data_IF_550334377611
#
_entry.id   IF_550334377611
#
_cell.length_a   1.000
_cell.length_b   1.000
_cell.length_c   1.000
_cell.angle_alpha   90.00
_cell.angle_beta   90.00
_cell.angle_gamma   90.00
#
_symmetry.space_group_name_H-M   'P 1'
#
loop_
_entity.id
_entity.type
_entity.pdbx_description
1 polymer ?
#
# COMPACT_ATOMS: atom_id res chain seq x y z
N UNK A 1 15.47 -44.41 -22.40
CA UNK A 1 15.58 -42.89 -22.05
C UNK A 1 14.31 -42.06 -22.27
N UNK A 2 13.85 -41.82 -22.92
CA UNK A 2 12.67 -41.02 -23.16
C UNK A 2 11.55 -41.24 -22.31
N UNK A 3 10.69 -42.82 -21.82
CA UNK A 3 10.15 -42.68 -20.92
C UNK A 3 10.42 -42.28 -19.25
N UNK A 4 11.55 -42.85 -18.97
CA UNK A 4 12.18 -41.87 -17.66
C UNK A 4 11.95 -40.09 -17.98
N UNK A 5 12.38 -39.82 -18.49
CA UNK A 5 12.43 -38.04 -18.52
C UNK A 5 10.51 -37.34 -18.17
N UNK A 6 9.73 -38.39 -19.34
CA UNK A 6 8.35 -38.10 -18.96
C UNK A 6 7.89 -38.23 -17.65
N UNK A 7 8.11 -39.17 -17.10
CA UNK A 7 7.87 -39.40 -15.91
C UNK A 7 8.27 -38.52 -14.86
N UNK A 8 9.55 -38.15 -14.95
CA UNK A 8 10.06 -37.55 -14.15
C UNK A 8 9.85 -35.51 -14.26
N UNK A 9 9.29 -35.21 -15.62
CA UNK A 9 8.54 -34.03 -16.04
C UNK A 9 7.33 -34.24 -14.72
N UNK A 10 6.39 -35.06 -15.04
CA UNK A 10 4.93 -35.76 -14.37
C UNK A 10 5.02 -35.31 -13.08
N UNK A 11 6.16 -35.91 -12.70
CA UNK A 11 6.20 -35.60 -11.03
C UNK A 11 6.72 -34.11 -10.56
N UNK A 12 7.04 -33.24 -11.52
CA UNK A 12 7.42 -32.33 -10.84
C UNK A 12 6.18 -31.30 -11.44
N UNK A 13 4.67 -31.59 -12.09
CA UNK A 13 3.76 -31.14 -12.18
C UNK A 13 2.88 -30.96 -10.73
N UNK A 14 3.01 -32.16 -10.46
CA UNK A 14 2.68 -32.59 -9.03
C UNK A 14 3.60 -31.57 -7.91
N UNK A 15 4.65 -31.30 -7.82
CA UNK A 15 5.33 -30.85 -6.86
C UNK A 15 4.88 -29.41 -6.58
N UNK A 16 3.99 -28.65 -8.13
CA UNK A 16 3.79 -27.35 -7.90
C UNK A 16 2.42 -27.14 -7.54
N UNK A 17 3.09 -26.73 -5.73
CA UNK A 17 2.17 -27.55 -4.14
C UNK A 17 0.61 -26.71 -5.19
N UNK A 18 -0.58 -27.13 -3.97
CA UNK A 18 -2.03 -27.11 -4.24
C UNK A 18 -1.98 -26.21 -3.15
N UNK A 19 -1.72 -24.63 -3.91
CA UNK A 19 -2.89 -23.32 -3.17
C UNK A 19 -3.95 -24.06 -2.91
N UNK A 20 -4.35 -23.99 -1.87
CA UNK A 20 -5.52 -24.63 -1.31
C UNK A 20 -5.87 -23.09 -0.88
N UNK A 21 -7.46 -23.13 -2.35
CA UNK A 21 -8.17 -21.94 -2.12
C UNK A 21 -8.63 -21.20 -0.75
N UNK A 22 -8.54 -20.74 -0.60
CA UNK A 22 -9.23 -19.79 0.69
C UNK A 22 -10.75 -19.74 0.95
N UNK A 23 -11.07 -20.83 1.41
CA UNK A 23 -12.39 -20.34 1.65
C UNK A 23 -13.31 -19.35 2.33
N UNK A 24 -13.22 -18.20 1.43
CA UNK A 24 -14.11 -16.90 2.04
C UNK A 24 -15.04 -16.77 1.86
N UNK A 25 -16.02 -17.56 2.20
CA UNK A 25 -17.43 -17.78 2.40
C UNK A 25 -17.63 -17.12 4.27
N UNK A 26 -17.31 -17.04 4.98
CA UNK A 26 -17.69 -16.56 6.76
C UNK A 26 -16.39 -15.55 6.40
N UNK A 27 -16.04 -14.69 5.57
CA UNK A 27 -15.67 -13.23 5.82
C UNK A 27 -16.40 -12.78 5.48
N UNK A 28 -16.32 -11.77 7.01
CA UNK A 28 -17.18 -10.40 7.09
C UNK A 28 -16.51 -9.47 5.63
N UNK A 29 -17.05 -8.43 5.56
CA UNK A 29 -16.57 -7.46 4.68
C UNK A 29 -16.80 -6.05 5.91
N UNK A 30 -15.69 -5.14 5.10
CA UNK A 30 -15.48 -3.64 6.04
C UNK A 30 -14.91 -3.02 4.46
N UNK A 31 -15.92 -1.49 4.34
CA UNK A 31 -16.18 -0.58 3.83
C UNK A 31 -15.02 0.23 3.91
N UNK A 32 -14.48 0.65 2.98
CA UNK A 32 -12.85 1.54 2.79
C UNK A 32 -12.75 1.96 1.76
N UNK A 33 -12.67 3.57 1.77
CA UNK A 33 -12.78 4.55 0.87
C UNK A 33 -13.95 4.48 -0.23
N UNK A 34 -13.67 3.65 -1.60
CA UNK A 34 -14.83 3.69 -2.20
C UNK A 34 -15.28 1.83 -2.99
N UNK A 35 -14.58 1.42 -1.96
CA UNK A 35 -14.37 -0.31 -1.48
C UNK A 35 -14.66 -1.35 -0.81
N UNK A 36 -15.22 -2.41 -1.14
CA UNK A 36 -15.64 -3.26 0.28
C UNK A 36 -14.58 -4.30 -0.01
N UNK A 37 -14.30 -4.38 1.00
CA UNK A 37 -13.11 -5.15 1.14
C UNK A 37 -13.40 -6.69 2.62
N UNK A 38 -13.39 -7.71 1.88
CA UNK A 38 -13.18 -8.95 2.65
C UNK A 38 -12.24 -8.76 4.26
N UNK A 39 -12.73 -9.11 4.92
CA UNK A 39 -12.08 -9.15 6.06
C UNK A 39 -11.70 -10.70 6.69
N UNK A 40 -10.29 -11.15 6.76
CA UNK A 40 -10.52 -12.63 7.71
C UNK A 40 -10.79 -12.90 9.03
N UNK A 41 -11.35 -13.62 9.49
CA UNK A 41 -12.02 -14.32 10.41
C UNK A 41 -11.12 -13.61 12.14
N UNK A 42 -9.85 -13.80 11.95
CA UNK A 42 -8.35 -13.68 12.91
C UNK A 42 -8.36 -11.99 12.96
N UNK A 43 -9.34 -11.29 11.71
CA UNK A 43 -8.66 -9.39 11.77
C UNK A 43 -10.60 -9.17 12.44
N UNK A 44 -11.69 -9.89 12.70
CA UNK A 44 -12.79 -9.58 12.71
C UNK A 44 -12.82 -8.49 14.02
N UNK A 45 -14.11 -7.36 14.21
CA UNK A 45 -13.90 -6.41 15.24
C UNK A 45 -12.83 -5.43 15.44
N UNK A 46 -12.67 -4.13 14.24
CA UNK A 46 -11.77 -3.77 14.08
C UNK A 46 -11.70 -2.67 15.41
N UNK A 47 -10.14 -2.27 15.95
CA UNK A 47 -10.03 -0.77 16.87
C UNK A 47 -10.56 0.39 16.06
N UNK A 48 -10.33 0.46 14.83
CA UNK A 48 -10.83 1.80 14.70
C UNK A 48 -11.31 1.47 13.03
N UNK A 49 -12.62 2.27 12.71
CA UNK A 49 -13.18 1.95 11.35
C UNK A 49 -13.85 3.29 10.89
N UNK A 50 -13.39 3.42 9.59
CA UNK A 50 -13.91 4.47 9.29
C UNK A 50 -13.76 4.64 7.50
N UNK A 51 -14.32 5.83 7.09
CA UNK A 51 -14.31 6.09 5.86
C UNK A 51 -13.00 5.82 5.15
N UNK A 52 -11.58 5.89 6.12
CA UNK A 52 -10.43 6.21 5.53
C UNK A 52 -9.91 4.99 5.51
N UNK A 53 -9.96 4.14 6.65
CA UNK A 53 -9.17 2.51 7.54
C UNK A 53 -10.15 2.03 7.74
N UNK A 54 -9.72 0.37 8.06
CA UNK A 54 -9.94 -0.51 9.00
C UNK A 54 -8.95 -1.22 9.49
N UNK A 55 -8.52 -0.77 10.62
CA UNK A 55 -7.67 -0.84 11.79
C UNK A 55 -8.33 -2.11 12.86
N UNK A 56 -7.14 -3.27 12.78
CA UNK A 56 -8.00 -4.24 13.56
C UNK A 56 -7.35 -4.06 14.95
N UNK A 57 -5.95 -3.63 14.94
CA UNK A 57 -5.21 -2.97 16.26
C UNK A 57 -4.65 -2.16 16.36
N UNK A 58 -4.51 -1.43 17.56
CA UNK A 58 -3.75 -0.33 17.86
C UNK A 58 -2.50 -0.16 16.99
N UNK A 59 -1.67 -1.36 16.55
CA UNK A 59 -0.78 -1.18 15.49
C UNK A 59 -1.22 -1.24 14.73
N UNK A 60 -1.04 -0.62 13.90
CA UNK A 60 -1.36 -0.32 12.12
C UNK A 60 -0.51 -1.29 11.60
N UNK A 61 0.72 -2.12 12.08
CA UNK A 61 1.48 -3.06 11.26
C UNK A 61 0.52 -4.56 11.69
N UNK A 62 -0.26 -4.82 12.82
CA UNK A 62 -1.02 -6.25 12.90
C UNK A 62 -1.70 -6.46 11.59
N UNK A 63 -2.66 -5.32 11.16
CA UNK A 63 -3.69 -5.85 10.12
C UNK A 63 -4.42 -4.29 9.80
N UNK A 64 -3.63 -3.72 8.50
CA UNK A 64 -4.73 -2.28 8.38
C UNK A 64 -4.95 -2.43 6.83
N UNK A 65 -6.24 -1.82 6.83
CA UNK A 65 -6.62 -1.75 5.10
C UNK A 65 -7.19 0.00 4.99
N UNK A 66 -6.27 0.43 4.24
CA UNK A 66 -6.54 2.12 4.21
C UNK A 66 -6.68 2.55 3.02
N UNK A 67 -7.50 3.59 3.02
CA UNK A 67 -7.65 4.48 1.29
C UNK A 67 -6.75 5.57 1.63
N UNK A 68 -5.88 5.91 0.20
CA UNK A 68 -4.32 6.76 0.64
C UNK A 68 -4.56 8.31 -0.30
N UNK A 69 -5.90 8.24 -1.40
CA UNK A 69 -5.69 9.22 -2.46
C UNK A 69 -5.31 10.46 -1.52
N UNK A 70 -6.21 11.12 -0.59
CA UNK A 70 -6.04 12.07 0.11
C UNK A 70 -4.35 12.40 0.35
N UNK A 71 -3.57 11.62 1.08
CA UNK A 71 -2.32 11.60 1.07
C UNK A 71 -1.19 10.44 0.26
N UNK A 72 -1.52 10.50 -1.08
CA UNK A 72 -0.85 9.78 -1.99
C UNK A 72 0.84 9.76 -1.71
N UNK A 73 0.67 11.26 -1.89
CA UNK A 73 2.13 11.78 -2.57
C UNK A 73 2.72 11.80 -1.10
N UNK A 74 2.75 11.71 0.52
CA UNK A 74 3.10 11.91 1.45
C UNK A 74 3.59 10.78 2.12
N UNK A 75 2.56 9.64 2.02
CA UNK A 75 2.78 8.23 2.85
C UNK A 75 3.74 7.46 1.58
N UNK A 76 3.41 7.15 0.02
CA UNK A 76 4.46 6.48 -1.16
C UNK A 76 5.53 7.16 -1.23
N UNK A 77 5.69 8.46 -1.12
CA UNK A 77 7.14 8.98 -0.77
C UNK A 77 7.94 8.92 0.09
N UNK A 78 7.32 8.47 1.46
CA UNK A 78 8.00 8.34 3.04
C UNK A 78 7.83 6.69 2.65
N UNK A 79 7.13 5.96 2.28
CA UNK A 79 7.29 4.33 2.50
C UNK A 79 8.78 3.79 1.22
N UNK A 80 8.85 4.56 0.25
CA UNK A 80 9.55 4.27 -0.77
C UNK A 80 11.10 4.81 -0.36
N UNK A 81 11.48 5.76 0.61
CA UNK A 81 12.68 5.89 1.25
C UNK A 81 13.21 5.45 1.91
N UNK A 82 12.16 4.92 3.09
CA UNK A 82 12.67 4.14 4.04
C UNK A 82 12.19 2.83 4.26
N UNK A 83 11.92 2.02 3.40
CA UNK A 83 11.33 0.81 3.03
C UNK A 83 12.20 -0.08 2.10
N UNK A 84 12.19 -1.52 2.27
CA UNK A 84 12.62 -1.84 1.07
C UNK A 84 10.75 -2.24 0.12
N UNK A 85 11.47 -2.28 -1.41
CA UNK A 85 10.25 -2.74 -1.58
C UNK A 85 10.82 -3.33 -3.41
N UNK A 86 9.23 -3.86 -3.65
CA UNK A 86 9.38 -4.86 -5.06
C UNK A 86 7.78 -4.73 -5.77
N UNK A 87 7.83 -4.39 -7.16
CA UNK A 87 6.96 -4.44 -7.77
C UNK A 87 6.29 -6.12 -7.83
N UNK A 88 4.66 -5.67 -7.73
CA UNK A 88 4.32 -7.43 -7.84
C UNK A 88 2.96 -7.47 -8.84
N UNK A 89 2.38 -8.56 -9.06
CA UNK A 89 1.37 -8.84 -9.11
C UNK A 89 0.43 -9.35 -8.34
N UNK A 90 -1.08 -8.88 -7.38
CA UNK A 90 -1.67 -10.07 -6.26
C UNK A 90 -3.07 -9.97 -6.77
N UNK A 91 -3.73 -10.95 -7.51
CA UNK A 91 -4.74 -11.49 -7.82
C UNK A 91 -5.18 -10.27 -8.85
N UNK A 92 -4.40 -10.16 -9.78
CA UNK A 92 -4.61 -9.36 -11.33
C UNK A 92 -4.76 -7.97 -10.70
N UNK A 93 -4.04 -7.49 -9.49
CA UNK A 93 -3.91 -6.20 -9.12
C UNK A 93 -2.25 -5.95 -9.63
N UNK A 94 -1.75 -4.86 -10.49
CA UNK A 94 -0.38 -4.34 -9.96
C UNK A 94 0.13 -3.60 -8.70
N UNK A 95 0.95 -4.02 -8.39
CA UNK A 95 1.29 -3.69 -6.69
C UNK A 95 2.63 -3.23 -6.31
N UNK A 96 2.52 -2.67 -5.26
CA UNK A 96 3.98 -2.44 -4.84
C UNK A 96 3.68 -2.97 -3.31
N UNK A 97 4.65 -4.22 -3.11
CA UNK A 97 5.13 -4.84 -1.75
C UNK A 97 6.23 -4.01 -0.81
N UNK A 98 6.08 -3.13 0.22
CA UNK A 98 6.97 -2.80 1.12
C UNK A 98 7.14 -3.74 1.83
N UNK A 99 8.36 -3.97 2.38
CA UNK A 99 9.17 -4.39 3.85
C UNK A 99 10.01 -3.76 4.64
N UNK A 100 9.48 -3.87 5.92
CA UNK A 100 10.45 -3.07 7.02
C UNK A 100 10.71 -3.89 8.26
N UNK A 101 11.85 -3.99 8.54
CA UNK A 101 11.71 -4.74 10.00
C UNK A 101 11.59 -3.60 11.14
N UNK A 102 10.85 -4.15 12.14
CA UNK A 102 10.64 -3.28 13.08
C UNK A 102 11.36 -3.87 14.12
N UNK A 103 12.61 -2.84 15.32
CA UNK A 103 13.05 -3.55 15.99
C UNK A 103 13.34 -3.49 17.48
N UNK A 104 11.66 -3.10 17.61
CA UNK A 104 10.71 -3.01 18.88
C UNK A 104 10.43 -4.53 19.49
N UNK A 105 9.74 -4.73 18.12
CA UNK A 105 9.38 -6.31 18.33
C UNK A 105 9.78 -7.56 17.58
N UNK A 106 10.68 -6.92 16.79
CA UNK A 106 11.57 -7.80 15.83
C UNK A 106 11.29 -8.57 14.93
N UNK A 107 10.16 -7.93 14.07
CA UNK A 107 9.27 -8.61 13.88
C UNK A 107 9.00 -7.90 11.72
N UNK A 108 9.28 -8.59 10.87
CA UNK A 108 9.13 -7.95 10.00
C UNK A 108 7.84 -7.66 9.31
N UNK A 109 7.44 -6.58 8.94
CA UNK A 109 6.23 -6.01 8.61
C UNK A 109 5.89 -5.58 7.44
N UNK A 110 5.11 -5.53 6.56
CA UNK A 110 4.40 -5.54 5.34
C UNK A 110 3.44 -4.57 4.70
N UNK A 111 3.46 -3.71 4.26
CA UNK A 111 2.66 -2.74 3.27
C UNK A 111 2.70 -3.64 1.93
N UNK A 112 1.45 -3.23 1.04
CA UNK A 112 1.01 -3.52 -0.16
C UNK A 112 -0.15 -2.44 -1.10
N UNK A 113 0.82 -1.97 -1.67
CA UNK A 113 0.20 -0.70 -2.15
C UNK A 113 -0.35 -1.59 -3.83
N UNK A 114 -1.99 -1.10 -3.63
CA UNK A 114 -2.28 -1.49 -4.87
C UNK A 114 -3.61 -0.53 -5.58
N UNK A 115 -4.29 -0.22 -6.59
CA UNK A 115 -4.93 0.59 -6.80
C UNK A 115 -6.62 -0.36 -7.44
N UNK A 116 -7.64 -0.01 -6.76
CA UNK A 116 -9.16 -1.03 -6.88
C UNK A 116 -10.11 -0.07 -7.36
N UNK A 117 -11.08 -0.01 -8.62
CA UNK A 117 -11.46 1.12 -9.06
C UNK A 117 -10.82 2.43 -9.72
N UNK A 118 -10.89 3.58 -9.09
CA UNK A 118 -9.89 4.77 -9.95
C UNK A 118 -9.51 4.83 -8.84
N UNK A 119 -9.29 4.08 -7.67
CA UNK A 119 -8.71 4.51 -5.79
C UNK A 119 -7.54 4.09 -5.99
N UNK A 120 -6.69 4.50 -4.92
CA UNK A 120 -5.42 3.43 -4.06
C UNK A 120 -5.13 3.51 -2.86
N UNK A 121 -4.88 2.37 -2.44
CA UNK A 121 -4.95 1.88 -1.29
C UNK A 121 -4.18 1.20 -0.86
N UNK A 122 -3.59 0.74 0.77
CA UNK A 122 -2.68 -0.08 0.98
C UNK A 122 -3.57 -1.31 2.02
N UNK A 123 -2.77 -2.86 2.42
CA UNK A 123 -3.18 -3.61 3.45
C UNK A 123 -1.60 -3.47 4.40
N UNK A 124 -1.55 -3.55 5.40
CA UNK A 124 -0.23 -3.74 6.09
C UNK A 124 -0.86 -5.26 7.57
N UNK A 125 0.40 -5.38 6.97
CA UNK A 125 0.29 -7.12 7.98
C UNK A 125 1.57 -6.95 8.66
N UNK A 126 1.44 -8.20 9.83
CA UNK A 126 2.91 -8.43 10.23
C UNK A 126 3.27 -9.68 9.39
N UNK A 127 4.61 -9.68 8.81
CA UNK A 127 5.39 -10.94 8.16
C UNK A 127 5.55 -10.21 6.80
N UNK A 128 6.95 -10.92 6.21
CA UNK A 128 7.63 -10.67 5.07
C UNK A 128 7.11 -10.95 3.55
N UNK A 129 6.10 -12.13 4.02
CA UNK A 129 4.97 -12.60 2.49
C UNK A 129 4.10 -12.22 2.97
N UNK A 130 3.57 -11.93 0.91
CA UNK A 130 2.21 -12.22 0.70
C UNK A 130 1.66 -13.42 0.99
N UNK A 131 0.77 -13.21 1.82
CA UNK A 131 0.12 -14.67 2.09
C UNK A 131 -1.67 -14.92 1.53
N UNK A 132 -2.03 -16.05 0.84
CA UNK A 132 -3.47 -16.18 0.35
C UNK A 132 -4.23 -15.45 1.07
N UNK A 133 -4.04 -15.12 2.28
CA UNK A 133 -4.92 -14.49 3.00
C UNK A 133 -5.15 -12.87 2.27
N UNK A 134 -3.81 -12.41 2.28
CA UNK A 134 -3.65 -10.95 1.62
C UNK A 134 -4.31 -10.81 0.34
N UNK A 135 -4.33 -12.04 -0.37
CA UNK A 135 -4.14 -12.05 -1.55
C UNK A 135 -5.92 -12.11 -2.08
N UNK A 136 -6.11 -13.02 -1.25
CA UNK A 136 -8.03 -13.34 -1.01
C UNK A 136 -8.45 -11.35 -0.17
N UNK A 137 -8.18 -10.72 0.32
CA UNK A 137 -8.37 -9.29 0.33
C UNK A 137 -8.24 -8.40 -0.82
N UNK A 138 -7.02 -8.23 -1.26
CA UNK A 138 -6.93 -7.96 -2.66
C UNK A 138 -8.38 -8.25 -3.68
N UNK A 139 -8.01 -9.61 -4.09
CA UNK A 139 -9.33 -10.15 -4.27
C UNK A 139 -10.64 -9.60 -4.22
N UNK A 140 -11.16 -9.11 -3.06
CA UNK A 140 -12.40 -8.56 -3.19
C UNK A 140 -12.84 -7.79 -3.28
N UNK A 141 -12.01 -6.74 -3.97
CA UNK A 141 -11.86 -5.22 -4.35
C UNK A 141 -12.19 -5.16 -5.85
N UNK A 142 -12.39 -3.93 -6.27
CA UNK A 142 -12.86 -4.03 -7.79
C UNK A 142 -11.19 -4.16 -8.36
N UNK A 143 -11.58 -4.24 -9.74
CA UNK A 143 -10.14 -4.47 -10.57
C UNK A 143 -9.63 -3.50 -10.78
N UNK A 144 -8.50 -2.67 -10.64
CA UNK A 144 -7.98 -1.68 -11.20
C UNK A 144 -8.65 -0.56 -12.63
N UNK A 145 -9.04 0.55 -12.34
CA UNK A 145 -9.19 0.97 -14.04
C UNK A 145 -8.17 1.52 -14.49
N UNK A 146 -6.78 1.60 -14.24
CA UNK A 146 -5.51 1.59 -14.50
C UNK A 146 -4.95 0.50 -15.21
N UNK A 147 -4.52 0.64 -16.52
CA UNK A 147 -3.70 0.00 -17.42
C UNK A 147 -1.90 -0.21 -16.22
N UNK A 148 -1.34 -1.09 -16.33
CA UNK A 148 -0.05 -1.38 -15.50
C UNK A 148 0.74 -0.17 -15.64
N UNK A 149 1.09 -0.03 -16.78
CA UNK A 149 2.20 1.21 -17.48
C UNK A 149 1.29 2.90 -16.82
N UNK A 150 -0.04 2.60 -16.28
CA UNK A 150 -0.60 4.15 -15.67
C UNK A 150 -0.36 3.89 -14.56
N UNK A 151 -0.63 2.59 -13.81
CA UNK A 151 -0.37 2.32 -12.05
C UNK A 151 1.08 2.84 -11.66
N UNK A 152 2.29 2.69 -12.53
CA UNK A 152 3.18 3.19 -11.77
C UNK A 152 3.71 4.23 -12.22
N UNK A 153 2.88 4.74 -13.57
CA UNK A 153 3.44 6.40 -13.84
C UNK A 153 2.85 7.08 -12.72
N UNK A 154 1.26 7.07 -12.00
CA UNK A 154 0.62 8.13 -11.01
C UNK A 154 1.88 7.22 -10.34
N UNK A 155 2.21 6.77 -9.11
CA UNK A 155 3.39 6.63 -7.88
C UNK A 155 4.41 7.07 -8.43
N UNK A 156 4.94 7.02 -9.91
CA UNK A 156 6.51 7.51 -10.09
C UNK A 156 6.29 9.04 -9.73
N UNK A 157 4.63 9.70 -10.52
CA UNK A 157 4.78 11.32 -10.30
C UNK A 157 4.34 11.78 -9.18
N UNK A 158 3.45 10.72 -8.38
CA UNK A 158 3.46 11.17 -7.00
C UNK A 158 4.90 11.40 -6.06
N UNK A 159 5.90 10.18 -6.32
CA UNK A 159 7.42 10.13 -5.45
C UNK A 159 8.03 11.83 -5.76
N UNK A 160 7.95 11.53 -7.41
CA UNK A 160 8.67 12.94 -7.78
C UNK A 160 7.97 14.23 -6.96
N UNK A 161 6.78 14.53 -7.06
CA UNK A 161 6.52 15.47 -5.87
C UNK A 161 7.19 15.46 -4.66
N UNK A 162 6.73 14.20 -3.86
CA UNK A 162 7.14 14.25 -2.69
C UNK A 162 8.55 14.84 -2.84
N UNK A 163 9.44 14.44 -3.74
CA UNK A 163 10.73 14.88 -3.33
C UNK A 163 11.04 15.95 -3.79
N UNK A 164 10.13 16.99 -4.28
CA UNK A 164 10.00 18.49 -4.60
C UNK A 164 9.96 18.73 -3.34
N UNK A 165 8.75 18.75 -2.72
CA UNK A 165 8.51 18.79 -1.64
C UNK A 165 8.85 18.93 -0.38
N UNK A 166 9.68 17.63 0.24
CA UNK A 166 10.76 17.36 0.96
C UNK A 166 12.16 18.44 0.49
N UNK A 167 12.60 18.51 -0.59
CA UNK A 167 13.54 19.48 -0.66
C UNK A 167 13.28 20.87 -0.53
N UNK A 168 12.44 21.21 -0.99
CA UNK A 168 11.59 22.97 -0.38
C UNK A 168 11.24 22.48 1.31
N UNK A 169 10.95 22.10 1.96
CA UNK A 169 10.36 21.97 3.44
C UNK A 169 12.16 21.56 3.98
N UNK A 170 13.32 20.82 3.33
CA UNK A 170 14.32 20.85 4.26
C UNK A 170 15.14 22.54 4.09
N UNK A 171 15.41 22.96 3.08
CA UNK A 171 15.73 24.46 2.67
C UNK A 171 15.14 25.21 3.55
N UNK A 172 13.72 25.46 3.90
CA UNK A 172 12.99 26.10 4.81
C UNK A 172 13.26 25.77 6.52
N UNK A 173 13.85 25.29 6.85
CA UNK A 173 14.52 24.60 8.00
C UNK A 173 15.88 25.28 8.38
N UNK A 174 16.91 25.57 7.04
CA UNK A 174 18.17 25.46 7.03
C UNK A 174 18.35 27.39 6.74
N UNK A 175 17.09 28.01 6.81
CA UNK A 175 17.23 29.36 7.23
C UNK A 175 17.65 29.54 9.12
N UNK A 176 18.26 30.68 8.64
CA UNK A 176 18.63 31.19 10.01
C UNK A 176 16.89 31.90 10.68
N UNK A 177 16.32 31.72 11.84
CA UNK A 177 14.84 32.58 11.87
C UNK A 177 15.34 33.84 12.45
N UNK A 178 15.53 34.40 11.39
CA UNK A 178 15.51 36.46 11.39
C UNK A 178 14.11 36.66 11.73
N UNK A 179 13.74 37.62 12.37
CA UNK A 179 12.73 38.19 12.76
C UNK A 179 12.27 38.99 11.73
N UNK A 180 11.16 38.73 11.16
CA UNK A 180 10.03 39.60 10.90
C UNK A 180 9.18 39.39 9.31
N UNK A 181 9.49 38.26 8.75
CA UNK A 181 8.56 37.75 7.29
C UNK A 181 8.11 36.58 7.32
N UNK A 182 6.63 36.55 7.29
CA UNK A 182 5.88 35.23 7.40
C UNK A 182 5.70 35.06 5.49
N UNK A 183 6.39 34.37 5.52
CA UNK A 183 5.50 34.10 4.11
C UNK A 183 5.25 32.56 4.08
N UNK A 184 3.71 32.07 3.45
CA UNK A 184 3.00 31.16 3.22
C UNK A 184 2.90 30.95 2.10
N UNK A 185 2.88 29.29 2.06
CA UNK A 185 2.42 28.70 1.02
C UNK A 185 0.90 28.06 1.01
N UNK A 186 0.45 28.57 0.61
CA UNK A 186 -1.27 27.93 0.66
C UNK A 186 -1.73 26.72 -0.61
N UNK A 187 -1.57 25.12 -0.19
CA UNK A 187 -1.99 24.46 -1.40
C UNK A 187 -3.67 24.54 -1.09
N UNK A 188 -4.29 25.00 -2.40
CA UNK A 188 -5.74 24.15 -2.69
C UNK A 188 -5.78 23.80 -4.15
N UNK A 189 -7.06 23.27 -3.82
CA UNK A 189 -7.71 22.26 -5.18
C UNK A 189 -7.29 22.81 -6.58
N UNK A 190 -6.53 24.33 -6.79
CA UNK A 190 -6.52 25.37 -8.50
C UNK A 190 -5.28 25.34 -8.43
N UNK A 191 -3.84 24.76 -7.25
CA UNK A 191 -2.94 24.94 -7.72
C UNK A 191 -1.82 26.22 -6.91
N UNK A 192 -0.71 26.16 -6.89
CA UNK A 192 0.48 26.93 -6.10
C UNK A 192 -0.11 28.64 -6.07
N UNK A 193 -0.49 28.88 -4.66
CA UNK A 193 -0.55 30.43 -4.32
C UNK A 193 0.79 31.03 -3.85
N UNK A 194 1.40 32.01 -4.01
CA UNK A 194 2.07 32.76 -3.35
C UNK A 194 1.69 34.20 -2.96
N UNK A 195 1.62 34.16 -1.36
CA UNK A 195 1.35 35.26 -0.91
C UNK A 195 2.68 36.18 0.27
N UNK A 196 2.58 37.40 0.56
CA UNK A 196 3.66 37.74 1.22
C UNK A 196 2.64 38.43 2.56
N UNK A 197 2.88 38.49 3.66
CA UNK A 197 1.85 39.29 4.65
C UNK A 197 3.20 40.25 5.03
N UNK A 198 3.00 41.67 4.85
CA UNK A 198 3.16 42.99 5.53
C UNK A 198 2.91 42.73 7.00
#
# INVERSE_FOLDING_TARGET
MIKKIILLLLASILLMGWVNAIDSSNWTTANVGYEEFKIPPEYENPYSSDFNMYEYDYDINVFTVRYVNPNIMELYGYFIEHNQFKKVNVSGHDAIHFTAHDRMDNTTNSKLWFSAGEEFYYIAWKGSEITPQIEEVVKSSSPSKYSHDEFYKILNEEFENYKIIDAIESQRYDYPRDNGHHSFVSVGTNGFSYGIIN
#
